data_IF_770763268767
#
_entry.id   IF_770763268767
#
_cell.length_a   1.000
_cell.length_b   1.000
_cell.length_c   1.000
_cell.angle_alpha   90.00
_cell.angle_beta   90.00
_cell.angle_gamma   90.00
#
_symmetry.space_group_name_H-M   'P 1'
#
loop_
_entity.id
_entity.type
_entity.pdbx_description
1 polymer ?
#
# COMPACT_ATOMS: atom_id res chain seq x y z
N UNK A 1 10.32 1.80 21.73
CA UNK A 1 9.33 1.67 20.26
C UNK A 1 9.61 2.77 19.98
N UNK A 2 10.08 2.34 18.42
CA UNK A 2 9.85 3.67 17.12
C UNK A 2 8.21 4.06 17.13
N UNK A 3 8.22 3.10 16.27
CA UNK A 3 6.39 3.32 15.95
C UNK A 3 5.07 2.30 16.35
N UNK A 4 4.35 2.48 17.20
CA UNK A 4 3.40 2.09 17.99
C UNK A 4 1.59 2.01 16.76
N UNK A 5 1.49 0.95 16.10
CA UNK A 5 0.06 1.07 15.52
C UNK A 5 -1.52 0.72 16.04
N UNK A 6 -2.33 1.12 16.27
CA UNK A 6 -3.40 0.49 16.70
C UNK A 6 -3.43 -0.32 15.81
N UNK A 7 -4.06 -1.63 15.64
CA UNK A 7 -3.83 -2.65 15.11
C UNK A 7 -5.80 -2.90 14.55
N UNK A 8 -6.27 -2.95 13.19
CA UNK A 8 -7.53 -3.53 12.83
C UNK A 8 -8.85 -2.95 13.87
N UNK A 9 -8.67 -1.62 14.07
CA UNK A 9 -9.93 -1.03 14.88
C UNK A 9 -11.41 -0.77 14.51
N UNK A 10 -11.53 -1.89 13.52
CA UNK A 10 -12.98 -1.52 12.96
C UNK A 10 -14.19 -1.53 13.52
N UNK A 11 -14.19 -2.31 14.68
CA UNK A 11 -15.64 -2.05 15.58
C UNK A 11 -15.30 -1.18 16.19
N UNK A 12 -14.30 -1.11 16.78
CA UNK A 12 -13.82 -0.21 17.67
C UNK A 12 -13.61 1.36 17.90
N UNK A 13 -13.64 2.24 17.03
CA UNK A 13 -13.54 3.34 16.05
C UNK A 13 -13.38 4.55 17.48
N UNK A 14 -14.59 4.44 18.25
CA UNK A 14 -14.54 5.69 19.55
C UNK A 14 -13.62 5.26 20.23
N UNK A 15 -13.33 3.75 20.64
CA UNK A 15 -12.08 3.24 21.74
C UNK A 15 -10.68 3.60 20.96
N UNK A 16 -10.95 3.42 19.77
CA UNK A 16 -9.23 3.36 19.10
C UNK A 16 -8.64 5.44 19.34
N UNK A 17 -10.06 6.15 19.16
CA UNK A 17 -9.59 7.51 18.93
C UNK A 17 -9.88 8.13 20.49
N UNK A 18 -10.83 7.46 20.93
CA UNK A 18 -10.68 8.35 22.41
C UNK A 18 -10.15 8.36 23.53
N UNK A 19 -9.62 6.78 23.46
CA UNK A 19 -9.34 6.05 24.63
C UNK A 19 -7.47 5.37 23.66
N UNK A 20 -7.44 4.99 23.37
CA UNK A 20 -6.04 4.10 22.65
C UNK A 20 -5.06 5.44 22.04
N UNK A 21 -5.88 6.26 21.63
CA UNK A 21 -4.86 7.66 20.62
C UNK A 21 -4.44 8.04 21.53
N UNK A 22 -4.74 9.03 22.67
CA UNK A 22 -4.39 9.75 23.69
C UNK A 22 -3.49 8.76 24.52
N UNK A 23 -3.74 7.50 25.00
CA UNK A 23 -2.75 6.87 25.65
C UNK A 23 -1.67 6.45 25.26
N UNK A 24 -1.43 6.89 23.92
CA UNK A 24 -0.57 6.56 23.09
C UNK A 24 0.18 8.12 22.68
N UNK A 25 -0.23 9.08 22.47
CA UNK A 25 0.26 10.36 22.71
C UNK A 25 0.98 11.25 23.73
N UNK A 26 0.46 10.29 25.02
CA UNK A 26 1.42 10.90 26.54
C UNK A 26 2.54 9.80 25.94
N UNK A 27 2.46 8.81 25.62
CA UNK A 27 3.82 8.21 25.99
C UNK A 27 4.33 8.62 24.30
N UNK A 28 4.11 8.93 23.37
CA UNK A 28 4.57 9.53 22.50
C UNK A 28 5.68 11.04 23.34
N UNK A 29 4.89 11.87 24.01
CA UNK A 29 5.22 13.13 24.77
C UNK A 29 6.07 12.95 25.55
N UNK A 30 6.66 11.64 26.41
CA UNK A 30 7.29 11.23 27.18
C UNK A 30 8.61 10.58 26.90
N UNK A 31 8.36 10.56 25.11
CA UNK A 31 9.29 9.81 24.60
C UNK A 31 9.84 8.60 24.76
N UNK A 32 8.53 7.63 25.10
CA UNK A 32 8.60 6.18 25.35
C UNK A 32 8.57 5.60 23.83
N UNK A 33 7.44 6.42 23.04
CA UNK A 33 7.91 5.74 21.57
C UNK A 33 8.13 7.13 20.71
N UNK A 34 8.02 7.01 19.37
CA UNK A 34 8.48 7.97 18.37
C UNK A 34 7.61 8.53 17.56
N UNK A 35 6.64 7.55 17.51
CA UNK A 35 5.36 7.87 15.94
C UNK A 35 4.07 6.70 16.27
N UNK A 36 3.00 7.50 16.39
CA UNK A 36 1.63 6.84 16.47
C UNK A 36 1.27 6.56 15.37
N UNK A 37 0.42 5.42 14.86
CA UNK A 37 -0.36 5.09 13.86
C UNK A 37 -1.45 4.25 14.31
N UNK A 38 -1.97 3.97 12.97
CA UNK A 38 -2.95 2.73 13.05
C UNK A 38 -3.13 2.06 11.49
N UNK A 39 -3.13 0.60 11.47
CA UNK A 39 -3.04 -0.38 10.71
C UNK A 39 -4.34 -0.80 10.24
N UNK A 40 -4.94 -0.95 9.45
CA UNK A 40 -6.09 -1.36 8.42
C UNK A 40 -6.11 -1.53 6.86
N UNK A 41 -7.11 -2.71 6.36
CA UNK A 41 -7.56 -2.68 5.66
C UNK A 41 -8.31 -1.01 4.89
N UNK A 42 -9.35 -0.51 5.70
CA UNK A 42 -10.26 0.58 5.63
C UNK A 42 -9.51 1.95 5.44
N UNK A 43 -9.16 2.16 4.43
CA UNK A 43 -8.93 3.08 4.10
C UNK A 43 -9.74 4.26 4.98
N UNK A 44 -11.02 4.26 4.53
CA UNK A 44 -11.80 5.41 4.86
C UNK A 44 -12.05 6.23 6.35
N UNK A 45 -11.76 4.47 7.12
CA UNK A 45 -11.50 4.95 8.17
C UNK A 45 -10.10 5.87 9.19
N UNK A 46 -8.82 5.30 8.03
CA UNK A 46 -8.07 5.99 8.32
C UNK A 46 -7.73 7.63 8.19
N UNK A 47 -8.47 7.58 6.82
CA UNK A 47 -8.94 9.49 6.77
C UNK A 47 -9.67 10.06 7.71
N UNK A 48 -10.76 9.15 8.40
CA UNK A 48 -11.41 9.63 9.46
C UNK A 48 -10.83 10.12 10.94
N UNK A 49 -9.52 9.19 10.95
CA UNK A 49 -8.71 9.11 12.37
C UNK A 49 -7.66 10.11 11.61
N UNK A 50 -7.44 10.69 10.27
CA UNK A 50 -6.35 11.78 9.59
C UNK A 50 -7.21 12.79 10.10
N UNK A 51 -8.26 13.22 9.99
CA UNK A 51 -8.98 14.47 10.76
C UNK A 51 -9.37 14.92 12.08
N UNK A 52 -9.26 13.76 12.81
CA UNK A 52 -9.40 14.29 14.22
C UNK A 52 -8.65 13.67 15.20
N UNK A 53 -7.67 13.32 14.69
CA UNK A 53 -6.10 13.11 15.73
C UNK A 53 -4.76 13.57 14.92
N UNK A 54 -3.78 13.58 16.12
CA UNK A 54 -2.84 13.63 15.45
C UNK A 54 -1.47 13.06 15.20
N UNK A 55 -2.18 11.85 14.07
CA UNK A 55 -1.29 10.63 13.80
C UNK A 55 -0.21 10.88 13.41
N UNK A 56 1.04 10.41 13.41
CA UNK A 56 2.12 10.32 12.46
C UNK A 56 2.49 9.84 11.09
N UNK A 57 1.96 8.14 11.24
CA UNK A 57 1.87 7.58 10.40
C UNK A 57 0.65 6.55 9.92
N UNK A 58 0.43 6.01 8.77
CA UNK A 58 -0.64 4.71 8.73
C UNK A 58 0.16 3.36 8.25
N UNK A 59 -0.27 2.26 8.24
CA UNK A 59 -0.30 1.13 7.54
C UNK A 59 -1.89 1.16 6.68
N UNK A 60 -1.97 1.17 5.60
CA UNK A 60 -2.95 0.46 4.94
C UNK A 60 -2.82 -0.94 3.81
N UNK A 61 -3.22 -1.59 3.82
CA UNK A 61 -3.21 -2.59 3.04
C UNK A 61 -4.08 -3.09 1.80
N UNK A 62 -3.19 -3.21 1.04
CA UNK A 62 -4.10 -3.82 -0.27
C UNK A 62 -4.63 -2.68 -1.44
N UNK A 63 -4.83 -1.26 -0.69
CA UNK A 63 -5.70 -0.05 -1.46
C UNK A 63 -4.76 0.80 -1.67
N UNK A 64 -3.95 1.16 -2.19
CA UNK A 64 -2.95 1.53 -3.59
C UNK A 64 -1.67 0.65 -3.89
N UNK A 65 -2.13 -0.30 -4.51
CA UNK A 65 -1.33 -1.01 -5.71
C UNK A 65 -2.05 -1.02 -7.15
N UNK A 66 -1.09 -1.90 -8.06
CA UNK A 66 -1.22 -1.74 -9.41
C UNK A 66 -2.76 -2.19 -9.85
N UNK A 67 -3.24 -2.66 -8.68
CA UNK A 67 -4.86 -3.27 -8.84
C UNK A 67 -5.88 -2.68 -8.46
N UNK A 68 -5.91 -1.95 -7.47
CA UNK A 68 -6.60 -1.03 -6.33
C UNK A 68 -6.33 0.38 -6.03
N UNK A 69 -6.73 1.51 -6.39
CA UNK A 69 -6.20 2.81 -6.58
C UNK A 69 -6.78 3.49 -5.31
N UNK A 70 -7.93 2.66 -4.13
CA UNK A 70 -8.93 3.58 -3.63
C UNK A 70 -8.91 4.36 -2.54
N UNK A 71 -7.49 4.25 -2.13
CA UNK A 71 -6.99 5.32 -1.02
C UNK A 71 -6.31 6.50 -2.09
N UNK A 72 -6.11 6.71 -2.84
CA UNK A 72 -6.39 7.95 -3.89
C UNK A 72 -7.55 8.89 -3.44
N UNK A 73 -8.46 8.58 -3.55
CA UNK A 73 -9.83 9.23 -3.11
C UNK A 73 -10.09 9.81 -2.20
N UNK A 74 -9.29 9.97 -1.09
CA UNK A 74 -9.59 10.62 -0.17
C UNK A 74 -8.17 10.69 0.94
N UNK A 75 -7.65 9.12 1.29
CA UNK A 75 -6.52 9.13 2.16
C UNK A 75 -5.34 10.10 1.90
N UNK A 76 -4.96 9.59 1.09
CA UNK A 76 -3.42 9.99 -0.08
C UNK A 76 -3.19 11.58 -0.14
N UNK A 77 -4.21 11.99 -0.69
CA UNK A 77 -3.94 13.57 -0.29
C UNK A 77 -4.22 13.77 0.92
N UNK A 78 -5.13 13.68 1.69
CA UNK A 78 -5.36 14.07 3.07
C UNK A 78 -3.76 13.76 4.30
N UNK A 79 -3.26 12.32 3.98
CA UNK A 79 -2.16 12.29 4.38
C UNK A 79 -0.85 13.54 3.85
N UNK A 80 -0.68 13.81 2.97
CA UNK A 80 0.07 14.06 2.11
C UNK A 80 -0.46 16.38 2.63
N UNK A 81 -1.13 16.56 2.89
CA UNK A 81 -1.91 17.56 3.33
C UNK A 81 -1.29 17.92 4.99
N UNK A 82 -1.62 16.94 5.89
CA UNK A 82 -0.94 16.75 6.95
C UNK A 82 0.14 16.43 7.45
N UNK A 83 1.15 15.84 6.54
CA UNK A 83 2.20 15.53 6.95
C UNK A 83 2.59 14.02 7.41
N UNK A 84 1.20 13.48 7.34
CA UNK A 84 1.05 11.78 7.55
C UNK A 84 1.89 10.63 6.93
N UNK A 85 2.92 9.80 7.24
CA UNK A 85 3.76 8.94 6.14
C UNK A 85 2.54 7.77 5.96
N UNK A 86 2.79 6.93 4.68
CA UNK A 86 1.69 5.78 4.82
C UNK A 86 3.02 4.79 4.68
N UNK A 87 2.78 3.77 5.27
CA UNK A 87 3.30 2.54 4.78
C UNK A 87 2.27 1.56 4.64
N UNK A 88 2.57 0.87 3.16
CA UNK A 88 1.77 0.30 2.35
C UNK A 88 2.10 -1.03 2.62
N UNK A 89 0.95 -1.98 2.82
CA UNK A 89 1.08 -3.57 2.95
C UNK A 89 0.31 -4.46 2.28
N UNK A 90 1.02 -5.18 1.83
CA UNK A 90 0.29 -6.02 0.81
C UNK A 90 0.17 -5.70 -0.76
N UNK A 91 1.80 -5.21 -1.43
CA UNK A 91 1.90 -4.43 -2.52
C UNK A 91 1.71 -5.54 -3.61
N UNK A 92 1.78 -7.02 -3.19
CA UNK A 92 1.09 -8.07 -4.51
C UNK A 92 -0.03 -8.55 -4.29
N UNK A 93 -1.10 -7.79 -3.68
CA UNK A 93 -2.81 -8.00 -3.61
C UNK A 93 -2.39 -9.56 -3.17
N UNK A 94 -2.45 -10.43 -1.96
CA UNK A 94 -2.55 -11.47 -1.59
C UNK A 94 -1.38 -12.49 -2.77
N UNK A 95 -0.66 -11.57 -3.19
CA UNK A 95 0.27 -12.35 -4.13
C UNK A 95 0.19 -12.66 -5.77
N UNK A 96 -1.23 -12.09 -6.04
CA UNK A 96 -1.84 -12.05 -7.61
C UNK A 96 -0.72 -11.14 -8.63
N UNK A 97 0.33 -10.22 -8.19
CA UNK A 97 0.68 -9.24 -8.63
C UNK A 97 2.77 -10.00 -8.62
N UNK A 98 2.88 -11.12 -7.46
CA UNK A 98 3.70 -12.15 -7.58
C UNK A 98 3.92 -13.64 -8.26
N UNK A 99 2.73 -14.05 -8.55
CA UNK A 99 2.03 -15.03 -9.34
C UNK A 99 2.03 -15.21 -11.06
N UNK A 100 2.23 -16.69 -11.53
CA UNK A 100 1.87 -16.63 -13.05
C UNK A 100 0.36 -16.63 -13.80
N UNK A 101 -0.35 -15.54 -12.49
CA UNK A 101 -1.66 -15.42 -12.86
C UNK A 101 -2.73 -16.97 -12.93
N UNK A 102 -2.21 -17.81 -12.38
CA UNK A 102 -2.75 -19.28 -12.80
C UNK A 102 -4.27 -19.11 -12.06
N UNK A 103 -5.25 -20.54 -11.86
CA UNK A 103 -6.18 -20.96 -11.47
C UNK A 103 -6.20 -20.91 -10.13
N UNK A 104 -5.13 -20.99 -8.96
CA UNK A 104 -4.70 -20.95 -8.09
C UNK A 104 -4.18 -19.53 -7.09
N UNK A 105 -4.57 -18.70 -8.09
CA UNK A 105 -4.35 -17.03 -7.21
C UNK A 105 -5.24 -16.61 -6.09
N UNK A 106 -5.01 -15.97 -5.63
CA UNK A 106 -5.69 -15.67 -4.21
C UNK A 106 -6.03 -13.65 -4.27
N UNK A 107 -7.10 -12.79 -3.95
CA UNK A 107 -7.07 -11.42 -3.72
C UNK A 107 -7.83 -11.33 -2.42
N UNK A 108 -7.15 -10.88 -1.69
CA UNK A 108 -7.77 -10.31 -0.23
C UNK A 108 -8.27 -11.64 0.79
N UNK A 109 -7.60 -13.01 0.52
CA UNK A 109 -7.64 -14.00 0.77
C UNK A 109 -8.80 -14.89 -0.13
N UNK A 110 -9.43 -14.77 -0.34
CA UNK A 110 -10.08 -15.08 -1.43
C UNK A 110 -9.57 -15.54 -2.71
N UNK A 111 -10.32 -16.62 -3.72
CA UNK A 111 -9.97 -17.07 -4.94
C UNK A 111 -10.29 -15.21 -6.00
N UNK A 112 -9.51 -15.12 -6.37
CA UNK A 112 -9.39 -13.99 -7.27
C UNK A 112 -10.34 -14.21 -8.48
N UNK A 113 -11.27 -12.98 -8.32
CA UNK A 113 -12.16 -12.97 -9.52
C UNK A 113 -11.56 -12.56 -11.02
N UNK A 114 -12.16 -13.30 -11.80
CA UNK A 114 -11.94 -13.11 -13.03
C UNK A 114 -11.43 -11.80 -13.34
N UNK A 115 -12.19 -10.74 -13.19
CA UNK A 115 -11.95 -9.74 -13.48
C UNK A 115 -10.60 -8.70 -12.74
N UNK A 116 -9.79 -9.23 -11.81
CA UNK A 116 -8.96 -8.66 -11.39
C UNK A 116 -7.58 -9.45 -11.89
N UNK A 117 -7.59 -11.11 -12.19
CA UNK A 117 -6.52 -11.73 -12.92
C UNK A 117 -6.64 -11.13 -14.32
N UNK A 118 -7.98 -10.81 -15.13
CA UNK A 118 -7.82 -10.77 -16.66
C UNK A 118 -6.97 -8.67 -16.61
N UNK A 119 -6.94 -8.12 -15.58
CA UNK A 119 -6.35 -7.07 -15.49
C UNK A 119 -5.06 -6.99 -15.07
N UNK A 120 -4.61 -7.13 -13.98
CA UNK A 120 -2.98 -8.20 -13.91
C UNK A 120 -2.56 -9.04 -15.12
N UNK A 121 -3.18 -9.44 -16.03
CA UNK A 121 -2.32 -10.35 -17.14
C UNK A 121 -2.32 -8.92 -18.01
N UNK A 122 -3.27 -8.14 -18.61
CA UNK A 122 -3.34 -6.74 -19.09
C UNK A 122 -2.00 -6.16 -18.61
N UNK A 123 -1.34 -5.69 -17.38
CA UNK A 123 -0.91 -5.08 -16.82
C UNK A 123 0.75 -5.78 -17.20
N UNK A 124 0.77 -7.19 -17.03
CA UNK A 124 1.73 -7.88 -17.37
C UNK A 124 2.55 -7.95 -18.36
N UNK A 125 1.56 -7.84 -19.83
CA UNK A 125 1.98 -7.68 -20.90
C UNK A 125 2.24 -6.00 -21.44
N UNK A 126 2.08 -5.09 -20.96
CA UNK A 126 3.08 -3.71 -20.58
C UNK A 126 4.36 -4.57 -20.03
N UNK A 127 4.23 -4.70 -18.92
CA UNK A 127 5.36 -4.66 -18.32
C UNK A 127 6.23 -5.68 -19.45
N UNK A 128 5.55 -6.80 -19.92
CA UNK A 128 6.60 -7.64 -20.87
C UNK A 128 6.99 -6.89 -21.93
N UNK A 129 6.34 -5.56 -22.80
CA UNK A 129 6.93 -4.57 -23.71
C UNK A 129 7.84 -3.64 -23.17
N UNK A 130 8.11 -3.29 -21.59
CA UNK A 130 9.25 -2.89 -21.57
C UNK A 130 10.47 -3.49 -20.73
N UNK A 131 10.41 -5.22 -21.02
CA UNK A 131 11.40 -5.69 -20.52
C UNK A 131 11.32 -5.80 -19.23
N UNK A 132 10.37 -5.16 -17.95
CA UNK A 132 9.96 -5.37 -16.64
C UNK A 132 9.48 -6.47 -15.66
N UNK A 133 9.86 -6.79 -15.04
CA UNK A 133 8.73 -7.75 -14.21
C UNK A 133 7.42 -7.32 -13.60
N UNK A 134 6.97 -7.99 -13.40
CA UNK A 134 5.00 -7.30 -12.68
C UNK A 134 5.68 -7.04 -11.82
N UNK A 135 6.48 -8.03 -10.60
CA UNK A 135 6.71 -8.29 -9.32
C UNK A 135 7.65 -6.90 -8.95
N UNK A 136 8.61 -6.52 -9.82
CA UNK A 136 9.32 -5.04 -9.83
C UNK A 136 8.34 -4.09 -10.03
N UNK A 137 7.46 -3.90 -10.99
CA UNK A 137 6.35 -2.98 -11.17
C UNK A 137 5.42 -3.02 -9.74
N UNK A 138 5.12 -3.78 -9.36
CA UNK A 138 3.92 -3.65 -8.40
C UNK A 138 4.91 -3.04 -6.94
N UNK A 139 5.85 -3.91 -6.83
CA UNK A 139 6.17 -3.35 -5.75
C UNK A 139 6.81 -2.12 -5.54
N UNK A 140 7.59 -1.20 -6.46
CA UNK A 140 7.92 -0.36 -6.62
C UNK A 140 6.75 0.99 -6.97
N UNK A 141 5.33 0.54 -7.57
CA UNK A 141 4.29 1.53 -7.98
C UNK A 141 4.00 2.22 -6.58
N UNK A 142 4.02 1.99 -5.36
CA UNK A 142 3.65 2.51 -4.01
C UNK A 142 4.44 3.51 -3.69
N UNK A 143 5.75 2.96 -4.07
CA UNK A 143 7.01 4.08 -3.67
C UNK A 143 7.10 5.12 -4.39
N UNK A 144 6.37 5.26 -5.45
CA UNK A 144 6.52 6.59 -6.55
C UNK A 144 5.37 7.80 -5.89
N UNK A 145 4.13 7.26 -5.27
CA UNK A 145 3.71 8.51 -4.12
C UNK A 145 4.12 8.81 -3.07
N UNK A 146 4.29 10.55 -3.07
CA UNK A 146 5.05 11.33 -2.09
C UNK A 146 4.96 11.21 -0.57
N UNK A 147 3.49 10.50 -0.22
CA UNK A 147 2.59 10.27 0.83
C UNK A 147 3.60 9.07 1.54
N UNK A 148 4.17 8.15 0.62
CA UNK A 148 4.64 6.72 1.21
C UNK A 148 5.97 6.66 1.48
N UNK A 149 6.01 6.02 2.55
CA UNK A 149 7.14 6.34 3.34
C UNK A 149 8.07 4.81 3.06
N UNK A 150 7.47 3.54 2.99
CA UNK A 150 7.41 2.40 3.09
C UNK A 150 6.78 1.35 2.74
N UNK A 151 7.20 0.31 1.77
CA UNK A 151 6.40 -1.27 1.58
C UNK A 151 6.56 -2.18 2.10
N UNK A 152 5.72 -3.23 2.76
CA UNK A 152 5.63 -4.46 3.38
C UNK A 152 5.24 -5.17 2.39
N UNK A 153 5.71 -6.43 1.47
CA UNK A 153 5.61 -7.81 0.68
C UNK A 153 5.10 -8.52 1.47
N UNK A 154 5.84 -8.75 2.66
CA UNK A 154 5.46 -9.91 3.54
C UNK A 154 6.04 -11.30 2.93
N UNK A 155 7.70 -11.19 3.14
CA UNK A 155 7.66 -12.45 2.56
C UNK A 155 7.78 -13.81 3.85
N UNK A 156 7.75 -15.12 3.04
CA UNK A 156 7.89 -15.83 4.17
C UNK A 156 9.28 -16.61 4.68
N UNK A 157 9.90 -16.03 4.16
CA UNK A 157 11.28 -17.29 3.74
C UNK A 157 12.61 -15.46 3.17
N UNK A 158 13.80 -16.20 3.45
CA UNK A 158 14.93 -15.30 3.05
C UNK A 158 14.90 -15.19 1.34
N UNK A 159 14.49 -16.34 0.66
CA UNK A 159 14.90 -15.96 -1.07
C UNK A 159 13.94 -15.36 -0.84
N UNK A 160 12.36 -14.96 -0.71
CA UNK A 160 11.45 -14.35 -1.06
C UNK A 160 11.85 -12.66 -0.71
N UNK A 161 12.83 -12.50 0.69
CA UNK A 161 13.27 -11.11 0.86
C UNK A 161 14.11 -10.52 -0.46
N UNK A 162 15.51 -11.80 -0.41
CA UNK A 162 16.05 -11.45 -1.51
C UNK A 162 15.75 -11.21 -3.20
N UNK A 163 14.67 -11.93 -3.37
CA UNK A 163 14.20 -11.57 -4.22
C UNK A 163 13.21 -10.38 -3.89
N UNK A 164 12.65 -9.67 -3.27
CA UNK A 164 12.08 -8.35 -3.13
C UNK A 164 13.10 -7.31 -3.55
N UNK A 165 14.34 -7.25 -2.99
CA UNK A 165 15.14 -6.60 -2.65
C UNK A 165 15.68 -6.22 -4.34
N UNK A 166 15.60 -7.24 -5.27
CA UNK A 166 16.04 -7.82 -6.61
C UNK A 166 14.99 -6.92 -7.80
N UNK A 167 14.00 -6.90 -7.17
CA UNK A 167 12.84 -6.26 -7.71
C UNK A 167 12.16 -4.95 -7.51
N UNK A 168 13.10 -4.29 -6.24
CA UNK A 168 13.53 -2.94 -6.13
C UNK A 168 14.29 -2.13 -6.63
N UNK A 169 15.83 -2.87 -7.37
CA UNK A 169 16.63 -2.44 -8.50
C UNK A 169 16.29 -2.50 -9.73
N UNK A 170 15.20 -3.00 -9.98
CA UNK A 170 15.14 -3.00 -11.20
C UNK A 170 14.50 -1.53 -11.68
N UNK A 171 15.29 -1.16 -12.67
CA UNK A 171 15.39 0.04 -13.59
C UNK A 171 13.89 -0.04 -14.16
N UNK A 172 12.55 0.95 -14.16
CA UNK A 172 11.35 0.84 -14.73
C UNK A 172 11.36 2.54 -15.61
N UNK A 173 11.20 2.68 -16.52
CA UNK A 173 11.09 3.82 -17.34
C UNK A 173 10.23 4.33 -16.87
N UNK A 174 10.08 5.30 -17.30
CA UNK A 174 8.67 6.56 -17.31
C UNK A 174 7.69 5.93 -18.31
N UNK A 175 8.11 5.81 -19.31
CA UNK A 175 7.36 5.55 -20.47
C UNK A 175 5.91 3.97 -19.87
N UNK A 176 6.38 3.10 -19.05
CA UNK A 176 5.68 2.23 -18.56
C UNK A 176 4.69 2.75 -17.64
N UNK A 177 4.81 3.68 -17.21
CA UNK A 177 3.92 4.11 -16.01
C UNK A 177 2.27 4.78 -17.12
N UNK A 178 3.46 6.02 -18.31
CA UNK A 178 2.51 6.64 -18.77
C UNK A 178 2.11 5.47 -19.93
N UNK A 179 2.03 4.20 -20.57
CA UNK A 179 1.51 3.26 -20.69
C UNK A 179 0.04 2.82 -20.33
N UNK A 180 0.64 2.32 -18.90
CA UNK A 180 -0.39 1.37 -17.48
C UNK A 180 -1.67 2.92 -17.91
N UNK A 181 -1.09 4.13 -17.69
CA UNK A 181 -2.46 5.00 -18.12
C UNK A 181 -2.95 5.32 -19.04
N UNK A 182 -2.41 5.06 -19.85
CA UNK A 182 -2.76 5.37 -21.26
C UNK A 182 -3.75 4.29 -21.65
N UNK A 183 -3.41 3.13 -21.21
CA UNK A 183 -4.76 2.23 -21.00
C UNK A 183 -5.71 1.69 -20.07
N UNK A 184 -5.89 2.94 -19.30
CA UNK A 184 -6.54 2.76 -18.26
C UNK A 184 -6.43 1.99 -16.72
N UNK A 185 -5.22 1.16 -16.64
CA UNK A 185 -4.26 -0.20 -15.87
C UNK A 185 -4.51 1.01 -14.79
N UNK A 186 -3.88 2.00 -14.72
CA UNK A 186 -3.98 3.07 -12.73
C UNK A 186 -4.68 4.01 -13.21
N UNK A 187 -4.95 4.75 -12.07
CA UNK A 187 -5.57 5.93 -12.21
C UNK A 187 -4.59 6.85 -12.76
N UNK A 188 -5.18 8.02 -13.59
CA UNK A 188 -4.54 9.36 -14.19
C UNK A 188 -3.85 10.20 -12.63
N UNK A 189 -4.35 10.18 -11.96
CA UNK A 189 -3.49 11.08 -10.42
C UNK A 189 -2.26 10.01 -10.06
N UNK A 190 -2.12 9.06 -10.36
CA UNK A 190 -1.11 8.32 -9.70
C UNK A 190 0.41 9.24 -10.44
N UNK A 191 1.48 8.60 -9.18
CA UNK A 191 2.77 9.72 -9.97
C UNK A 191 3.60 8.65 -11.12
N UNK A 192 3.98 9.20 -11.68
CA UNK A 192 5.18 8.49 -12.96
C UNK A 192 6.41 8.52 -13.01
N UNK A 193 6.77 8.92 -11.48
CA UNK A 193 8.24 8.96 -11.23
C UNK A 193 8.49 9.63 -9.69
#
# INVERSE_FOLDING_TARGET
IDIALIHDPDDHYDLALNEAFPTLDKLRSEGVIKAIGAGMNQWEMLADFARNADFDCFLVAGRYTLLDHTALNELMPLCLERGISLILGGPYNSGVLASDLGSDTTYFYDPAPKSIIDRAKKIKEICDIFDVPLKAAAIQFGLLHPSVASTIPGPRNSDEVQDNIEMLNVKIPTELWKELKRQDLIHQSCPES
#
